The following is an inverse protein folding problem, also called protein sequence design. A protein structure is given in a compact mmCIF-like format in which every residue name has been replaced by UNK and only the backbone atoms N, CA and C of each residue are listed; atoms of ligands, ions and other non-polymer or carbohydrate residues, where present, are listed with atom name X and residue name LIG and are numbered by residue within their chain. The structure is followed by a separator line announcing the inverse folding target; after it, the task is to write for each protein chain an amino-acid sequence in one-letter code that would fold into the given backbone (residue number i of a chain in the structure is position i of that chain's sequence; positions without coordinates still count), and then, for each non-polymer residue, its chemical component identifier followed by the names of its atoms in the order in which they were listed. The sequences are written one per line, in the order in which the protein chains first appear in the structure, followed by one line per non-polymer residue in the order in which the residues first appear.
data_IF_123879274807
#
_entry.id   IF_123879274807
#
_cell.length_a   1.000
_cell.length_b   1.000
_cell.length_c   1.000
_cell.angle_alpha   90.00
_cell.angle_beta   90.00
_cell.angle_gamma   90.00
#
_symmetry.space_group_name_H-M   'P 1'
#
loop_
_entity.id
_entity.type
_entity.pdbx_description
1 polymer ?
#
# COMPACT_ATOMS: atom_id res chain seq x y z
N UNK A 1 4.47 -1.69 -15.84
CA UNK A 1 4.78 -0.60 -16.46
C UNK A 1 3.69 0.28 -16.42
N UNK A 2 3.88 1.55 -15.82
CA UNK A 2 3.20 2.73 -15.50
C UNK A 2 3.77 3.66 -16.70
N UNK A 3 2.21 3.61 -17.80
CA UNK A 3 2.27 4.67 -19.13
C UNK A 3 1.54 5.66 -18.11
N UNK A 4 2.00 6.83 -17.42
CA UNK A 4 1.37 8.26 -16.96
C UNK A 4 1.44 9.02 -18.22
N UNK A 5 0.21 9.49 -19.11
CA UNK A 5 0.03 10.36 -19.89
C UNK A 5 -0.66 11.96 -19.02
N UNK A 6 0.48 12.40 -18.85
CA UNK A 6 0.21 13.70 -18.37
C UNK A 6 0.31 14.73 -19.21
N UNK A 7 -0.94 15.75 -19.18
CA UNK A 7 -1.17 16.41 -20.25
C UNK A 7 -0.90 17.33 -19.76
N UNK A 8 0.67 17.88 -19.97
CA UNK A 8 1.03 19.25 -19.95
C UNK A 8 2.11 19.11 -20.73
N UNK A 9 2.33 20.39 -21.67
CA UNK A 9 3.00 20.82 -22.77
C UNK A 9 4.56 21.55 -22.33
N UNK A 10 5.19 20.48 -21.46
CA UNK A 10 6.67 20.55 -21.30
C UNK A 10 7.30 19.55 -21.62
N UNK A 11 7.79 20.19 -22.89
CA UNK A 11 8.36 19.03 -24.11
C UNK A 11 9.51 18.27 -23.27
N UNK A 12 8.94 16.86 -22.44
CA UNK A 12 10.28 16.32 -22.01
C UNK A 12 10.69 15.48 -23.38
N UNK A 13 12.17 15.58 -23.77
CA UNK A 13 12.75 14.98 -24.85
C UNK A 13 13.00 13.76 -24.16
N UNK A 14 12.72 12.74 -25.21
CA UNK A 14 13.62 11.12 -24.24
C UNK A 14 14.89 11.16 -24.73
N UNK A 15 15.92 12.39 -24.16
CA UNK A 15 17.14 12.73 -24.90
C UNK A 15 17.67 12.30 -23.54
N UNK A 16 17.42 12.39 -22.25
CA UNK A 16 18.37 12.55 -21.41
C UNK A 16 18.21 10.87 -20.16
N UNK A 17 17.76 9.92 -21.07
CA UNK A 17 18.19 8.88 -20.18
C UNK A 17 19.36 8.48 -20.24
N UNK A 18 19.77 7.97 -19.39
CA UNK A 18 21.46 7.48 -19.80
C UNK A 18 21.14 6.44 -20.04
N UNK A 19 22.15 5.72 -21.23
CA UNK A 19 21.91 4.84 -22.31
C UNK A 19 22.35 3.93 -21.11
N UNK A 20 22.17 3.42 -19.62
CA UNK A 20 22.38 2.74 -19.33
C UNK A 20 21.53 1.45 -19.88
N UNK A 21 22.48 0.18 -20.19
CA UNK A 21 22.40 -1.20 -20.75
C UNK A 21 20.94 -1.62 -20.11
N UNK A 22 19.80 -1.30 -21.10
CA UNK A 22 18.53 -2.19 -20.12
C UNK A 22 18.86 -3.55 -20.53
N UNK A 23 19.47 -4.34 -19.64
CA UNK A 23 19.29 -5.87 -19.58
C UNK A 23 18.19 -5.98 -20.18
N UNK A 24 18.15 -7.04 -21.10
CA UNK A 24 16.91 -7.27 -21.71
C UNK A 24 16.24 -8.21 -20.58
N UNK A 25 15.16 -7.55 -20.68
CA UNK A 25 14.11 -7.65 -19.55
C UNK A 25 13.71 -9.35 -20.08
N UNK A 26 14.24 -10.52 -19.04
CA UNK A 26 13.06 -11.51 -19.39
C UNK A 26 11.93 -11.82 -18.64
N UNK A 27 10.98 -10.61 -19.22
CA UNK A 27 10.50 -10.48 -18.19
C UNK A 27 9.46 -11.66 -18.18
N UNK A 28 8.86 -12.85 -17.98
CA UNK A 28 7.82 -13.47 -17.85
C UNK A 28 6.59 -12.58 -17.70
N UNK A 29 5.37 -12.46 -17.84
CA UNK A 29 4.14 -11.33 -17.55
C UNK A 29 3.85 -12.10 -16.55
N UNK A 30 4.23 -11.33 -15.41
CA UNK A 30 3.86 -12.12 -14.04
C UNK A 30 2.03 -11.87 -14.19
N UNK A 31 1.77 -12.73 -13.54
CA UNK A 31 0.02 -12.83 -13.14
C UNK A 31 -0.35 -12.37 -11.54
N UNK A 32 -0.99 -11.38 -11.49
CA UNK A 32 -0.71 -10.87 -9.78
C UNK A 32 -2.24 -11.06 -9.69
N UNK A 33 -2.63 -11.83 -8.45
CA UNK A 33 -3.55 -11.99 -7.91
C UNK A 33 -4.23 -10.69 -6.54
N UNK A 34 -4.96 -10.29 -6.87
CA UNK A 34 -5.49 -9.19 -6.02
C UNK A 34 -6.13 -10.58 -4.92
N UNK A 35 -5.82 -10.05 -3.37
CA UNK A 35 -6.26 -10.22 -2.24
C UNK A 35 -7.17 -9.52 -1.35
N UNK A 36 -8.72 -9.66 -0.80
CA UNK A 36 -9.00 -9.05 0.31
C UNK A 36 -8.67 -10.34 1.08
N UNK A 37 -7.51 -9.88 2.19
CA UNK A 37 -7.67 -11.46 2.83
C UNK A 37 -8.93 -11.90 4.12
N UNK A 38 -9.65 -10.83 5.13
CA UNK A 38 -11.17 -10.86 4.88
C UNK A 38 -12.27 -11.34 4.44
N UNK A 39 -11.65 -11.44 3.24
CA UNK A 39 -13.03 -11.82 2.12
C UNK A 39 -12.64 -13.51 1.81
N UNK A 40 -11.19 -13.40 1.47
CA UNK A 40 -10.53 -14.68 0.72
C UNK A 40 -11.04 -16.48 1.64
N UNK A 41 -11.07 -16.72 2.87
CA UNK A 41 -11.42 -17.42 3.14
C UNK A 41 -12.78 -17.35 5.06
N UNK A 42 -13.21 -18.51 5.07
CA UNK A 42 -14.14 -18.71 5.92
C UNK A 42 -13.24 -18.11 7.51
N UNK A 43 -12.49 -18.40 7.67
CA UNK A 43 -10.94 -17.76 8.67
C UNK A 43 -11.20 -15.97 8.53
N UNK A 44 -11.25 -15.85 7.54
CA UNK A 44 -10.78 -14.11 7.67
C UNK A 44 -9.68 -13.76 8.08
N UNK A 45 -8.06 -14.95 7.80
CA UNK A 45 -7.43 -14.25 8.19
C UNK A 45 -5.70 -14.40 7.18
N UNK A 46 -4.76 -14.82 7.54
CA UNK A 46 -3.50 -14.72 6.93
C UNK A 46 -3.13 -16.40 6.47
N UNK A 47 -3.71 -17.12 8.17
CA UNK A 47 -3.82 -18.05 7.50
C UNK A 47 -4.72 -19.63 7.00
N UNK A 48 -5.97 -18.87 6.15
CA UNK A 48 -6.92 -18.89 5.44
C UNK A 48 -6.12 -19.06 3.83
N UNK A 49 -5.70 -17.79 3.38
CA UNK A 49 -5.01 -17.83 2.43
C UNK A 49 -3.77 -18.48 2.32
N UNK A 50 -2.66 -18.57 3.39
CA UNK A 50 -1.55 -19.58 3.40
C UNK A 50 -2.16 -20.92 2.90
N UNK A 51 -2.68 -21.47 3.62
CA UNK A 51 -3.23 -22.99 3.49
C UNK A 51 -3.77 -23.05 1.97
N UNK A 52 -4.18 -22.26 1.08
CA UNK A 52 -4.21 -21.76 -0.50
C UNK A 52 -3.43 -21.65 -1.30
N UNK A 53 -2.08 -21.61 -0.74
CA UNK A 53 -0.91 -20.99 -1.79
C UNK A 53 -0.32 -21.79 -2.92
N UNK A 54 -1.07 -23.33 -2.55
CA UNK A 54 -0.82 -24.63 -3.63
C UNK A 54 -1.97 -24.44 -4.78
N UNK A 55 -3.01 -24.10 -4.41
CA UNK A 55 -3.79 -24.10 -5.40
C UNK A 55 -3.80 -22.75 -6.21
N UNK A 56 -3.65 -21.41 -5.79
CA UNK A 56 -2.57 -20.27 -6.10
C UNK A 56 -1.47 -20.42 -7.53
N UNK A 57 -0.70 -21.32 -6.72
CA UNK A 57 0.66 -21.28 -7.50
C UNK A 57 0.26 -22.42 -8.88
N UNK A 58 -1.03 -23.18 -8.83
CA UNK A 58 -0.99 -24.11 -9.74
C UNK A 58 -1.92 -23.51 -10.60
N UNK A 59 -2.54 -22.37 -10.39
CA UNK A 59 -3.58 -21.51 -11.21
C UNK A 59 -2.16 -20.33 -12.11
N UNK A 60 -1.18 -20.43 -11.61
CA UNK A 60 -0.01 -19.92 -12.24
C UNK A 60 0.36 -18.43 -11.78
N UNK A 61 -0.49 -17.87 -10.59
CA UNK A 61 -0.01 -16.78 -9.84
C UNK A 61 1.50 -16.67 -9.67
N UNK A 62 1.55 -15.46 -10.05
CA UNK A 62 3.49 -15.46 -9.49
C UNK A 62 3.21 -13.98 -8.61
N UNK A 63 2.04 -13.09 -7.91
CA UNK A 63 2.13 -11.86 -6.62
C UNK A 63 1.06 -12.18 -6.38
N UNK A 64 0.70 -12.40 -4.86
CA UNK A 64 -0.08 -11.87 -4.26
C UNK A 64 -0.10 -10.40 -4.13
N UNK A 65 -1.00 -9.74 -4.35
CA UNK A 65 -1.60 -7.79 -3.73
C UNK A 65 -2.27 -8.13 -2.91
N UNK A 66 -2.34 -8.24 -1.92
CA UNK A 66 -2.91 -7.95 -0.63
C UNK A 66 -3.15 -6.69 -0.59
N UNK A 67 -4.62 -6.61 -0.37
CA UNK A 67 -5.29 -5.58 -0.16
C UNK A 67 -5.35 -4.76 1.32
N UNK A 68 -5.10 -3.42 1.62
CA UNK A 68 -4.43 -3.07 3.19
C UNK A 68 -4.77 -3.77 3.88
N UNK A 69 -3.21 -3.99 4.06
CA UNK A 69 -3.59 -5.53 5.67
C UNK A 69 -3.85 -4.27 7.25
N UNK A 70 -3.51 -3.21 7.11
CA UNK A 70 -3.25 -2.42 8.34
C UNK A 70 -4.22 -2.06 9.16
N UNK A 71 -4.15 -1.69 10.18
CA UNK A 71 -4.96 -1.80 11.16
C UNK A 71 -6.24 -0.61 10.98
N UNK A 72 -7.55 -0.83 10.75
CA UNK A 72 -8.41 0.30 10.06
C UNK A 72 -8.75 1.48 11.22
N UNK A 73 -8.86 2.37 10.76
CA UNK A 73 -9.79 3.69 11.58
C UNK A 73 -10.50 3.40 11.72
N UNK A 74 -10.88 4.15 13.21
CA UNK A 74 -12.42 3.78 13.87
C UNK A 74 -13.15 5.08 13.44
N UNK A 75 -12.79 5.97 14.23
CA UNK A 75 -13.35 7.64 14.07
C UNK A 75 -13.95 7.99 12.26
N UNK A 76 -14.88 8.35 12.06
CA UNK A 76 -16.04 8.80 11.18
C UNK A 76 -15.96 7.49 10.10
N UNK A 77 -15.20 6.06 10.36
CA UNK A 77 -15.73 5.10 9.64
C UNK A 77 -16.96 4.74 8.95
N UNK A 78 -16.37 4.55 7.89
CA UNK A 78 -17.89 3.83 6.57
C UNK A 78 -17.88 2.57 6.96
N UNK A 79 -19.51 1.98 7.18
CA UNK A 79 -19.87 0.60 7.54
C UNK A 79 -19.40 0.81 8.82
N UNK A 80 -19.65 -0.84 8.99
CA UNK A 80 -19.40 -2.12 10.35
C UNK A 80 -18.03 -2.24 10.56
N UNK A 81 -17.26 -2.49 9.33
CA UNK A 81 -16.19 -2.69 9.37
C UNK A 81 -15.00 -1.78 9.73
N UNK A 82 -15.59 -0.93 8.63
CA UNK A 82 -14.49 0.55 8.23
C UNK A 82 -13.43 0.49 6.46
N UNK A 83 -13.14 1.34 6.30
CA UNK A 83 -12.24 0.96 4.66
C UNK A 83 -11.17 0.62 5.00
N UNK A 84 -10.85 -0.64 4.29
CA UNK A 84 -9.18 -1.54 4.18
C UNK A 84 -8.24 -0.29 4.12
N UNK A 85 -8.58 1.01 3.17
CA UNK A 85 -8.04 2.01 2.75
C UNK A 85 -7.68 2.98 3.96
N UNK A 86 -8.09 3.25 5.01
CA UNK A 86 -8.81 4.21 6.60
C UNK A 86 -7.33 3.85 7.11
N UNK A 87 -6.00 3.79 6.86
CA UNK A 87 -4.97 3.61 7.47
C UNK A 87 -4.75 3.90 9.00
N UNK A 88 -5.19 2.85 9.75
CA UNK A 88 -4.86 4.07 11.09
C UNK A 88 -3.04 3.76 11.68
N UNK A 89 -2.58 2.68 11.09
CA UNK A 89 -0.78 2.53 11.48
C UNK A 89 -0.37 2.18 10.27
N UNK A 90 0.35 2.52 9.60
CA UNK A 90 1.40 2.24 8.26
C UNK A 90 2.69 0.85 9.16
N UNK A 91 2.58 0.61 10.16
CA UNK A 91 3.17 0.06 10.79
C UNK A 91 2.47 -1.47 11.59
N UNK A 92 1.81 -1.17 11.81
CA UNK A 92 0.67 -2.26 12.35
C UNK A 92 0.13 -3.16 11.57
N UNK A 93 -0.39 -4.36 11.61
CA UNK A 93 -0.80 -5.76 11.34
C UNK A 93 -2.16 -5.37 11.80
N UNK A 94 -3.35 -5.52 11.10
CA UNK A 94 -4.81 -6.06 11.41
C UNK A 94 -5.00 -6.81 12.48
N UNK A 95 -5.27 -7.25 13.56
CA UNK A 95 -5.33 -8.22 14.15
C UNK A 95 -6.62 -9.15 13.72
N UNK A 96 -7.63 -8.95 13.26
CA UNK A 96 -8.61 -9.97 12.44
C UNK A 96 -7.76 -10.71 11.39
N UNK A 97 -7.12 -10.61 11.10
CA UNK A 97 -6.55 -11.07 10.53
C UNK A 97 -4.90 -12.14 10.48
N UNK A 98 -4.58 -12.18 11.84
CA UNK A 98 -3.59 -12.74 12.62
C UNK A 98 -2.46 -11.79 13.12
N UNK A 99 -1.55 -12.79 13.37
CA UNK A 99 -0.57 -12.07 14.25
C UNK A 99 0.57 -11.52 12.94
N UNK A 100 1.94 -11.03 13.73
CA UNK A 100 3.07 -10.50 12.80
C UNK A 100 3.29 -12.04 12.33
N UNK A 101 3.60 -12.90 13.52
CA UNK A 101 4.05 -14.18 12.99
C UNK A 101 3.46 -15.11 11.84
N UNK A 102 2.03 -15.14 11.86
CA UNK A 102 1.34 -15.60 10.70
C UNK A 102 1.09 -15.00 9.29
N UNK A 103 1.56 -13.53 9.20
CA UNK A 103 2.33 -12.88 8.31
C UNK A 103 3.65 -13.24 7.56
N UNK A 104 4.68 -13.21 8.49
CA UNK A 104 5.63 -13.79 8.40
C UNK A 104 6.20 -14.98 7.73
N UNK A 105 4.80 -16.13 7.78
CA UNK A 105 4.29 -17.06 8.03
C UNK A 105 4.10 -17.38 6.47
N UNK A 106 3.23 -16.62 6.30
CA UNK A 106 2.12 -16.42 4.80
C UNK A 106 3.41 -15.85 3.68
N UNK A 107 4.24 -14.79 4.21
CA UNK A 107 5.55 -14.63 3.36
C UNK A 107 6.28 -15.36 2.90
N UNK A 108 6.97 -16.36 3.71
CA UNK A 108 7.40 -17.37 3.53
C UNK A 108 7.19 -18.18 2.98
N UNK A 109 6.09 -18.90 3.61
CA UNK A 109 5.85 -19.96 2.60
C UNK A 109 4.72 -19.48 1.12
N UNK A 110 4.73 -18.18 0.65
CA UNK A 110 4.77 -17.53 -0.64
C UNK A 110 5.70 -17.83 -1.32
N UNK A 111 7.25 -17.71 -0.46
CA UNK A 111 8.78 -17.08 -1.15
C UNK A 111 9.22 -19.29 -1.53
N UNK A 112 8.68 -19.80 -0.77
CA UNK A 112 8.96 -20.97 -1.06
C UNK A 112 8.57 -21.61 -2.19
N UNK A 113 7.29 -21.64 -2.75
CA UNK A 113 6.36 -21.46 -4.03
C UNK A 113 6.73 -20.65 -5.18
N UNK A 114 7.66 -19.34 -5.23
CA UNK A 114 8.45 -18.54 -5.95
C UNK A 114 7.38 -18.03 -6.49
N UNK A 115 6.50 -17.41 -5.26
CA UNK A 115 5.16 -16.33 -5.21
C UNK A 115 5.92 -15.35 -4.52
N UNK A 116 5.37 -13.96 -5.05
CA UNK A 116 6.03 -12.67 -4.72
C UNK A 116 4.87 -12.22 -3.65
N UNK A 117 4.93 -11.26 -2.46
CA UNK A 117 4.01 -10.67 -1.90
C UNK A 117 3.78 -9.30 -2.06
N UNK A 118 2.90 -8.42 -2.10
CA UNK A 118 2.71 -6.81 -2.63
C UNK A 118 1.93 -6.84 -1.84
N UNK A 119 2.43 -5.19 -0.90
CA UNK A 119 1.33 -4.76 -0.30
C UNK A 119 0.56 -3.60 -0.89
N UNK A 120 -1.16 -3.17 -1.01
CA UNK A 120 -1.78 -2.45 -1.21
C UNK A 120 -1.05 -0.71 0.03
N UNK A 121 -0.66 -0.07 -0.96
CA UNK A 121 0.29 1.44 -0.40
C UNK A 121 -0.99 2.70 -0.28
N UNK A 122 -1.69 2.90 0.95
CA UNK A 122 -2.06 4.01 0.67
C UNK A 122 -1.59 4.99 1.11
N UNK A 123 -0.81 5.74 0.04
CA UNK A 123 -0.22 7.19 0.50
C UNK A 123 -0.38 8.72 0.46
N UNK A 124 -2.02 8.75 -0.57
CA UNK A 124 -2.51 10.02 0.02
C UNK A 124 -3.34 10.33 0.98
N UNK A 125 -3.62 9.33 2.03
CA UNK A 125 -4.29 10.14 2.78
C UNK A 125 -4.51 8.66 4.13
N UNK A 126 -5.06 9.22 5.68
CA UNK A 126 -5.07 7.75 6.73
C UNK A 126 -6.33 8.09 7.09
N UNK A 127 -6.56 7.13 8.24
CA UNK A 127 -7.93 7.29 8.81
C UNK A 127 -7.29 8.64 9.82
N UNK A 128 -8.92 8.99 10.52
CA UNK A 128 -8.94 10.16 11.37
C UNK A 128 -8.20 10.19 12.79
N UNK A 129 -8.16 8.60 12.84
CA UNK A 129 -7.30 8.19 14.90
C UNK A 129 -5.89 7.61 14.23
N UNK A 130 -5.13 7.94 12.40
CA UNK A 130 -4.22 7.60 12.49
C UNK A 130 -3.01 8.13 13.78
N UNK A 131 -2.02 6.89 13.95
CA UNK A 131 -1.27 7.10 15.25
C UNK A 131 -0.27 8.82 14.77
N UNK A 132 0.17 9.20 13.19
CA UNK A 132 0.60 10.53 13.50
C UNK A 132 -0.03 11.79 13.88
N UNK A 133 -1.52 11.33 13.95
CA UNK A 133 -2.28 12.70 14.03
C UNK A 133 -2.26 13.26 15.52
N UNK A 134 -1.52 12.11 16.82
CA UNK A 134 -1.44 12.66 17.59
C UNK A 134 -0.35 13.37 18.01
N UNK A 135 1.16 13.44 17.14
CA UNK A 135 2.29 14.54 17.40
C UNK A 135 2.31 14.59 16.55
N UNK A 136 1.87 14.62 15.11
CA UNK A 136 2.30 15.25 14.03
C UNK A 136 0.86 15.83 13.19
N UNK A 137 0.20 16.84 13.52
CA UNK A 137 -0.80 17.18 12.97
C UNK A 137 -0.51 18.15 11.86
N UNK A 138 0.66 18.28 11.69
CA UNK A 138 1.32 19.30 10.79
C UNK A 138 1.91 18.22 8.87
N UNK A 139 1.60 17.11 9.67
CA UNK A 139 1.25 16.06 8.01
C UNK A 139 0.56 16.36 7.88
N UNK A 140 -0.54 16.45 8.08
CA UNK A 140 -1.75 16.88 7.13
C UNK A 140 -2.22 18.29 6.66
N UNK A 141 -2.51 17.44 5.25
CA UNK A 141 -3.14 19.50 4.89
C UNK A 141 -4.35 20.06 4.97
N UNK A 142 -3.94 21.17 4.44
CA UNK A 142 -4.92 22.38 5.30
C UNK A 142 -6.01 23.11 4.27
N UNK A 143 -6.97 23.05 4.05
CA UNK A 143 -7.82 23.88 3.24
C UNK A 143 -9.18 24.74 3.97
N UNK A 144 -8.98 25.56 3.56
CA UNK A 144 -9.95 26.46 3.73
C UNK A 144 -9.74 26.78 5.40
N UNK A 145 -8.60 26.95 6.12
CA UNK A 145 -8.59 27.21 7.34
C UNK A 145 -8.86 26.01 8.24
N UNK A 146 -9.24 24.39 7.66
CA UNK A 146 -9.56 23.89 8.61
C UNK A 146 -8.33 22.31 8.41
N UNK A 147 -7.88 22.23 9.46
CA UNK A 147 -6.41 21.22 9.44
C UNK A 147 -6.72 20.18 10.56
N UNK A 148 -7.04 18.64 10.24
CA UNK A 148 -7.08 17.91 9.27
C UNK A 148 -8.55 18.32 8.49
N UNK A 149 -8.54 17.99 6.63
CA UNK A 149 -9.43 17.70 6.20
C UNK A 149 -9.73 16.53 5.04
N UNK A 150 -11.38 16.22 5.30
CA UNK A 150 -11.52 14.81 3.82
C UNK A 150 -11.49 15.30 2.43
N UNK A 151 -10.17 14.50 1.89
CA UNK A 151 -10.27 14.38 0.70
C UNK A 151 -11.24 13.96 -0.48
N UNK A 152 -11.56 14.76 -1.37
CA UNK A 152 -12.70 14.28 -2.46
C UNK A 152 -13.98 13.86 -2.28
N UNK A 153 -14.74 14.27 -0.81
CA UNK A 153 -15.73 13.58 0.03
C UNK A 153 -15.50 12.35 0.83
N UNK A 154 -14.44 11.73 0.65
CA UNK A 154 -13.90 10.19 1.54
C UNK A 154 -13.96 11.23 2.47
N UNK A 155 -15.09 10.87 4.15
CA UNK A 155 -15.10 10.94 5.49
C UNK A 155 -14.81 10.36 5.89
N UNK A 156 -14.14 9.41 6.08
CA UNK A 156 -13.42 8.11 6.58
C UNK A 156 -12.06 8.62 6.60
N UNK A 157 -11.34 9.66 5.99
CA UNK A 157 -10.01 9.62 5.72
C UNK A 157 -9.76 11.34 5.70
N UNK A 158 -8.51 11.66 5.64
CA UNK A 158 -7.61 13.34 5.84
C UNK A 158 -6.36 12.52 5.11
N UNK A 159 -6.64 14.31 4.65
CA UNK A 159 -5.57 14.28 3.25
C UNK A 159 -4.06 14.66 4.15
N UNK A 160 -3.13 13.99 3.74
CA UNK A 160 -1.55 14.37 3.90
C UNK A 160 -1.58 15.31 3.54
N UNK A 161 -0.23 15.77 3.88
CA UNK A 161 0.27 17.31 2.80
C UNK A 161 1.80 16.44 2.20
N UNK A 162 1.84 16.38 1.29
CA UNK A 162 3.24 16.32 0.56
C UNK A 162 4.10 17.13 0.76
N UNK A 163 3.40 18.25 1.00
CA UNK A 163 5.05 19.44 0.90
C UNK A 163 5.81 19.46 2.42
N UNK A 164 5.01 18.63 3.53
CA UNK A 164 6.00 18.16 4.49
C UNK A 164 6.87 17.09 4.42
N UNK A 165 8.44 17.74 4.20
CA UNK A 165 9.73 16.93 4.16
C UNK A 165 9.44 16.04 5.08
N UNK A 166 9.25 16.23 6.32
CA UNK A 166 9.26 15.35 7.39
C UNK A 166 8.05 13.77 7.52
N UNK A 167 6.67 14.46 6.70
CA UNK A 167 6.01 13.05 6.65
C UNK A 167 6.11 12.33 5.82
N UNK A 168 6.89 12.85 4.48
CA UNK A 168 7.54 12.03 3.17
C UNK A 168 8.66 11.40 3.75
N UNK A 169 9.62 11.74 4.53
CA UNK A 169 10.36 10.75 5.05
C UNK A 169 9.88 9.81 5.91
N UNK A 170 8.64 9.84 7.08
CA UNK A 170 8.13 9.12 7.84
C UNK A 170 7.07 7.74 6.82
N UNK A 171 6.82 8.44 5.73
CA UNK A 171 5.97 7.47 4.86
C UNK A 171 6.94 6.49 4.20
N UNK A 172 8.30 6.84 4.15
CA UNK A 172 9.14 6.35 2.90
C UNK A 172 9.72 5.62 3.75
N UNK A 173 9.98 5.34 5.35
CA UNK A 173 10.28 5.07 6.45
C UNK A 173 9.42 3.42 6.65
N UNK A 174 8.39 4.36 7.21
CA UNK A 174 6.62 2.98 6.73
C UNK A 174 7.05 1.85 5.99
N UNK A 175 7.31 2.73 4.51
CA UNK A 175 7.72 0.93 3.52
C UNK A 175 8.65 0.68 3.81
N UNK A 176 10.12 0.88 3.85
CA UNK A 176 11.04 0.31 3.98
C UNK A 176 11.28 -0.72 5.75
N UNK A 177 10.77 -0.44 6.14
CA UNK A 177 10.13 -1.34 7.96
C UNK A 177 9.06 -2.75 6.89
N UNK A 178 8.52 -2.65 5.82
CA UNK A 178 8.17 -3.73 5.79
C UNK A 178 9.05 -5.09 4.42
N UNK A 179 9.83 -4.06 3.98
CA UNK A 179 10.78 -4.27 3.01
C UNK A 179 11.44 -5.23 4.17
N UNK A 180 12.36 -4.98 4.78
CA UNK A 180 13.07 -5.20 6.04
C UNK A 180 12.50 -5.97 6.96
N UNK A 181 11.71 -6.24 7.95
CA UNK A 181 11.37 -6.97 8.67
C UNK A 181 10.07 -7.92 8.24
N UNK A 182 9.80 -7.63 7.03
CA UNK A 182 8.98 -9.44 6.64
C UNK A 182 9.08 -9.51 5.15
N UNK A 183 9.76 -8.77 4.60
CA UNK A 183 11.07 -9.85 3.29
C UNK A 183 9.81 -9.27 2.12
N UNK A 184 8.83 -8.36 2.15
CA UNK A 184 7.61 -8.60 1.07
C UNK A 184 8.62 -7.96 0.02
N UNK A 185 7.56 -8.25 -1.39
CA UNK A 185 8.70 -7.85 -2.57
C UNK A 185 8.47 -6.96 -3.40
N UNK A 186 7.52 -5.70 -2.75
CA UNK A 186 7.31 -4.79 -3.24
C UNK A 186 5.73 -4.02 -3.25
N UNK A 187 5.14 -3.03 -3.92
CA UNK A 187 3.64 -2.36 -3.08
C UNK A 187 3.12 -2.19 -4.34
N UNK A 188 1.97 -2.21 -4.41
CA UNK A 188 0.89 -1.21 -5.32
C UNK A 188 0.43 0.04 -4.81
N UNK A 189 0.29 0.99 -5.25
CA UNK A 189 -0.02 2.21 -4.92
C UNK A 189 -1.30 2.45 -5.13
N UNK A 190 -1.97 2.58 -4.10
CA UNK A 190 -3.36 3.43 -4.33
C UNK A 190 -3.77 5.24 -4.51
N UNK A 191 -4.75 4.93 -4.96
CA UNK A 191 -4.68 6.91 -5.77
C UNK A 191 -3.69 7.25 -5.79
N UNK A 192 -2.25 6.74 -6.69
CA UNK A 192 -1.02 7.20 -6.92
C UNK A 192 -1.23 8.90 -7.46
N UNK A 193 -2.24 8.74 -8.72
CA UNK A 193 -2.12 10.31 -9.31
C UNK A 193 -2.44 11.29 -8.37
N UNK A 194 -3.00 11.46 -7.64
CA UNK A 194 -3.36 12.07 -6.30
C UNK A 194 -2.02 12.57 -5.51
N UNK A 195 -0.72 11.91 -5.36
CA UNK A 195 0.50 11.65 -4.61
C UNK A 195 1.37 12.29 -5.40
N UNK A 196 2.33 13.74 -5.37
CA UNK A 196 3.25 14.33 -6.33
C UNK A 196 4.10 13.18 -6.64
N UNK A 197 4.60 13.68 -8.27
CA UNK A 197 5.45 12.94 -8.76
C UNK A 197 6.83 12.65 -8.44
N UNK A 198 7.46 13.86 -7.37
CA UNK A 198 8.56 13.89 -7.51
C UNK A 198 8.62 13.09 -6.09
N UNK A 199 7.25 12.59 -4.99
CA UNK A 199 7.76 11.84 -4.28
C UNK A 199 7.58 10.30 -4.35
N UNK A 200 7.50 9.98 -5.77
CA UNK A 200 7.24 8.83 -6.27
C UNK A 200 8.72 8.84 -6.84
#
# INVERSE_FOLDING_TARGET
LLVLNSCNDDEYTWTDIPNNEISPITSHNKVIYEVNVYSYSSGHNFKGLENDLPRLKELGVDVLWLMPIHPRGEENRAGTLGSPYSVKDYKGINLDFGTTEDFKSLVKAAHSMNMEIWLDWVANHTAWDNVWVVDHLDYYAEKDGERPYSPGGWLDVIQLDHSNVEMRTAMADAMKYWLTEFDIDGFRFDAADFVPVDFW
#
